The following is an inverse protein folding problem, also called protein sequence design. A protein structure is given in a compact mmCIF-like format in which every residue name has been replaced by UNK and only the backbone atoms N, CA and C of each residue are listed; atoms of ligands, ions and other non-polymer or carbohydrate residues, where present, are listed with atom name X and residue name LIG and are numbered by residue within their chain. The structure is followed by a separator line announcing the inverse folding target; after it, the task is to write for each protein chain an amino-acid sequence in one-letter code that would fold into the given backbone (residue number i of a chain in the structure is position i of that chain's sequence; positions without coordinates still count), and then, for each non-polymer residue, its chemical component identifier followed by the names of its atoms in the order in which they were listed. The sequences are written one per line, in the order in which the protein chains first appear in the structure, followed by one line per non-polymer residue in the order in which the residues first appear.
data_IF_826700564749
#
_entry.id   IF_826700564749
#
_cell.length_a   1.000
_cell.length_b   1.000
_cell.length_c   1.000
_cell.angle_alpha   90.00
_cell.angle_beta   90.00
_cell.angle_gamma   90.00
#
_symmetry.space_group_name_H-M   'P 1'
#
loop_
_entity.id
_entity.type
_entity.pdbx_description
1 polymer ?
#
# COMPACT_ATOMS: atom_id res chain seq x y z
N UNK A 1 8.58 22.38 18.14
CA UNK A 1 9.60 22.23 17.12
C UNK A 1 10.65 21.70 17.43
N UNK A 2 10.82 20.81 15.91
CA UNK A 2 12.29 20.26 16.19
C UNK A 2 13.39 20.82 16.27
N UNK A 3 14.33 19.99 17.29
CA UNK A 3 15.77 20.90 17.66
C UNK A 3 16.86 21.23 16.62
N UNK A 4 17.25 22.04 15.97
CA UNK A 4 18.23 22.52 15.00
C UNK A 4 19.98 22.21 15.67
N UNK A 5 19.76 22.47 16.61
CA UNK A 5 21.18 21.56 17.30
C UNK A 5 21.06 19.94 17.32
N UNK A 6 20.14 19.29 17.16
CA UNK A 6 20.18 17.78 17.23
C UNK A 6 20.35 17.23 16.20
N UNK A 7 21.44 16.65 15.72
CA UNK A 7 21.85 16.32 14.61
C UNK A 7 21.22 14.73 14.34
N UNK A 8 20.53 14.60 12.93
CA UNK A 8 20.11 13.19 12.44
C UNK A 8 21.45 12.33 11.92
N UNK A 9 20.57 11.26 11.54
CA UNK A 9 21.81 10.00 10.44
C UNK A 9 22.50 10.68 9.52
N UNK A 10 23.43 10.54 9.16
CA UNK A 10 24.51 11.07 8.68
C UNK A 10 24.66 13.08 8.66
N UNK A 11 24.51 13.59 10.09
CA UNK A 11 24.59 14.75 10.16
C UNK A 11 23.55 15.73 9.97
N UNK A 12 22.48 15.07 9.57
CA UNK A 12 21.49 15.67 8.98
C UNK A 12 20.75 16.77 9.98
N UNK A 13 20.51 17.93 9.16
CA UNK A 13 19.11 18.36 10.39
C UNK A 13 18.16 18.63 10.22
N UNK A 14 16.64 18.50 10.73
CA UNK A 14 15.51 18.95 10.27
C UNK A 14 15.19 19.86 10.51
N UNK A 15 14.71 20.13 10.38
CA UNK A 15 13.13 21.91 10.20
C UNK A 15 12.01 21.21 10.12
N UNK A 16 11.09 21.47 10.80
CA UNK A 16 9.73 20.81 11.00
C UNK A 16 9.36 21.26 12.70
N UNK A 17 7.86 21.94 11.91
CA UNK A 17 7.41 22.17 13.34
C UNK A 17 6.94 21.39 14.33
N UNK A 18 6.81 19.59 13.96
CA UNK A 18 6.75 18.08 14.42
C UNK A 18 7.66 18.08 15.48
N UNK A 19 7.98 17.88 16.36
CA UNK A 19 8.54 17.26 17.32
C UNK A 19 8.49 15.71 17.40
N UNK A 20 10.15 15.02 17.71
CA UNK A 20 9.82 13.55 17.61
C UNK A 20 7.79 13.35 18.70
N UNK A 21 8.03 13.77 19.99
CA UNK A 21 6.92 13.35 20.64
C UNK A 21 5.81 14.13 20.05
N UNK A 22 5.51 14.66 19.37
CA UNK A 22 4.40 15.34 18.51
C UNK A 22 4.27 14.20 17.25
N UNK A 23 4.95 13.93 16.81
CA UNK A 23 5.43 13.17 15.36
C UNK A 23 4.58 11.32 15.76
N UNK A 24 5.08 11.47 17.39
CA UNK A 24 4.31 9.37 17.61
C UNK A 24 3.09 10.17 17.97
N UNK A 25 2.43 11.35 18.43
CA UNK A 25 0.63 11.52 18.91
C UNK A 25 0.07 10.85 17.66
N UNK A 26 0.73 11.85 16.65
CA UNK A 26 -0.37 12.26 15.09
C UNK A 26 0.16 10.95 14.67
N UNK A 27 0.92 10.19 14.47
CA UNK A 27 0.93 8.78 13.95
C UNK A 27 0.52 7.60 14.83
N UNK A 28 0.00 7.67 16.15
CA UNK A 28 -0.86 6.83 16.69
C UNK A 28 -2.31 7.03 16.38
N UNK A 29 -2.69 8.10 16.31
CA UNK A 29 -4.27 8.52 15.18
C UNK A 29 -3.88 8.31 13.41
N UNK A 30 -3.06 8.56 13.09
CA UNK A 30 -3.03 7.95 11.48
C UNK A 30 -3.30 7.17 10.98
N UNK A 31 -2.62 6.28 11.95
CA UNK A 31 -2.06 5.03 11.78
C UNK A 31 -3.49 3.50 12.24
N UNK A 32 -4.14 4.18 13.20
CA UNK A 32 -5.55 3.52 13.28
C UNK A 32 -6.40 3.21 12.56
N UNK A 33 -7.01 2.20 11.91
CA UNK A 33 -7.65 1.53 11.03
C UNK A 33 -9.12 2.03 11.32
N UNK A 34 -9.58 1.98 12.65
CA UNK A 34 -10.89 2.98 13.54
C UNK A 34 -10.96 4.02 12.98
N UNK A 35 -10.19 4.87 12.34
CA UNK A 35 -9.57 6.20 12.49
C UNK A 35 -9.50 6.76 11.02
N UNK A 36 -7.98 7.13 10.56
CA UNK A 36 -7.79 7.75 9.42
C UNK A 36 -7.19 6.29 8.46
N UNK A 37 -6.85 5.00 8.97
CA UNK A 37 -6.00 4.19 8.03
C UNK A 37 -7.07 3.54 7.84
N UNK A 38 -7.47 3.48 6.52
CA UNK A 38 -8.07 2.63 5.70
C UNK A 38 -7.33 1.98 4.86
N UNK A 39 -7.93 0.91 4.38
CA UNK A 39 -7.47 -0.55 2.88
C UNK A 39 -6.85 0.37 2.02
N UNK A 40 -7.65 1.67 1.55
CA UNK A 40 -7.59 2.67 0.31
C UNK A 40 -6.43 3.72 0.71
N UNK A 41 -5.95 3.85 2.40
CA UNK A 41 -4.74 5.04 1.98
C UNK A 41 -5.45 5.49 3.30
N UNK A 42 -4.87 6.84 3.64
CA UNK A 42 -5.48 7.89 4.65
C UNK A 42 -6.61 8.40 4.36
N UNK A 43 -7.54 8.43 5.12
CA UNK A 43 -9.11 9.32 5.19
C UNK A 43 -8.62 10.86 5.47
N UNK A 44 -9.34 11.97 4.52
CA UNK A 44 -9.07 12.94 4.99
C UNK A 44 -10.21 13.53 6.16
N UNK A 45 -10.79 12.63 6.77
CA UNK A 45 -11.53 12.93 8.30
C UNK A 45 -11.27 11.54 8.78
N UNK A 46 -11.59 11.23 10.45
CA UNK A 46 -10.91 10.40 11.03
C UNK A 46 -12.71 9.76 10.98
N UNK A 47 -12.66 8.60 10.78
CA UNK A 47 -13.65 7.42 10.92
C UNK A 47 -14.64 7.63 12.54
N UNK A 48 -13.54 8.11 12.96
CA UNK A 48 -14.24 8.01 15.16
C UNK A 48 -15.30 9.17 14.61
N UNK A 49 -15.35 10.24 13.84
CA UNK A 49 -16.49 11.10 13.39
C UNK A 49 -17.92 11.08 12.60
N UNK A 50 -17.87 9.70 12.23
CA UNK A 50 -19.20 8.97 12.16
C UNK A 50 -20.57 9.04 13.71
N UNK A 51 -19.21 8.16 14.38
CA UNK A 51 -20.35 8.23 15.70
C UNK A 51 -20.09 9.77 16.16
N UNK A 52 -19.62 10.14 16.32
CA UNK A 52 -19.00 11.53 17.23
C UNK A 52 -18.34 12.84 15.98
N UNK A 53 -19.70 13.41 15.76
CA UNK A 53 -19.56 14.26 14.71
C UNK A 53 -18.99 15.54 15.80
N UNK A 54 -18.19 16.48 14.75
CA UNK A 54 -17.62 17.36 15.61
C UNK A 54 -18.97 18.94 15.55
N UNK A 55 -19.30 19.18 16.73
CA UNK A 55 -20.25 20.56 16.43
C UNK A 55 -20.12 21.78 17.16
N UNK A 56 -20.63 23.06 16.63
CA UNK A 56 -20.63 24.03 17.24
C UNK A 56 -21.65 25.42 16.89
N UNK A 57 -22.12 25.68 17.96
CA UNK A 57 -23.00 26.60 18.11
C UNK A 57 -22.67 28.35 17.74
N UNK A 58 -23.24 28.29 16.35
CA UNK A 58 -22.82 30.23 16.37
C UNK A 58 -23.98 30.56 16.03
N UNK A 59 -23.95 32.00 16.68
CA UNK A 59 -25.73 32.67 16.32
C UNK A 59 -26.63 31.93 16.69
N UNK A 60 -26.94 31.14 18.00
CA UNK A 60 -28.24 30.37 17.42
C UNK A 60 -28.25 29.13 16.23
N UNK A 61 -27.09 29.08 15.59
CA UNK A 61 -27.30 27.99 14.48
C UNK A 61 -26.22 26.98 14.92
N UNK A 62 -26.54 25.44 15.23
CA UNK A 62 -25.62 24.56 15.08
C UNK A 62 -25.12 23.91 13.39
N UNK A 63 -23.81 24.34 14.03
CA UNK A 63 -23.00 23.60 12.54
C UNK A 63 -22.51 22.25 12.80
N UNK A 64 -22.50 21.38 12.41
CA UNK A 64 -21.65 20.07 12.40
C UNK A 64 -20.98 19.37 11.51
N UNK A 65 -20.23 18.75 11.64
CA UNK A 65 -19.02 18.24 10.74
C UNK A 65 -19.08 16.58 11.30
N UNK A 66 -19.48 15.52 10.16
CA UNK A 66 -19.38 13.97 10.18
C UNK A 66 -18.86 13.74 9.24
N UNK A 67 -18.28 11.99 9.79
CA UNK A 67 -17.63 11.17 9.06
C UNK A 67 -18.64 10.97 7.66
N UNK A 68 -18.19 11.24 6.10
CA UNK A 68 -18.91 10.74 5.19
C UNK A 68 -17.82 10.10 3.75
N UNK A 69 -17.54 8.76 3.35
CA UNK A 69 -16.97 7.92 2.97
C UNK A 69 -16.72 8.07 1.25
N UNK A 70 -17.90 8.83 1.16
CA UNK A 70 -17.78 9.10 -0.28
C UNK A 70 -18.37 10.57 -0.94
N UNK A 71 -19.54 10.87 -1.75
CA UNK A 71 -19.66 12.17 -2.25
C UNK A 71 -20.37 12.77 -0.77
N UNK A 72 -20.41 13.88 -1.14
CA UNK A 72 -21.01 14.84 -0.15
C UNK A 72 -22.25 14.93 0.07
N UNK A 73 -22.95 14.86 1.74
CA UNK A 73 -24.51 14.93 2.19
C UNK A 73 -24.93 16.45 2.15
N UNK A 74 -23.69 16.95 1.66
CA UNK A 74 -24.62 18.50 1.54
C UNK A 74 -24.51 19.30 0.58
N UNK A 75 -24.62 20.31 0.01
CA UNK A 75 -24.97 21.24 -1.15
C UNK A 75 -23.59 22.11 -1.01
N UNK A 76 -22.60 22.23 -0.11
CA UNK A 76 -21.74 23.20 0.23
C UNK A 76 -20.96 22.48 -1.34
N UNK A 77 -20.27 23.17 -1.43
CA UNK A 77 -18.69 23.68 -2.64
C UNK A 77 -19.55 22.42 -3.73
N UNK A 78 -20.66 22.92 -4.10
CA UNK A 78 -20.85 22.10 -5.61
C UNK A 78 -21.62 20.49 -4.85
N UNK A 79 -21.73 20.10 -4.20
CA UNK A 79 -22.82 18.69 -3.73
C UNK A 79 -21.34 17.71 -4.04
N UNK A 80 -20.65 17.60 -4.59
CA UNK A 80 -19.85 16.33 -5.27
C UNK A 80 -19.03 16.23 -4.77
N UNK A 81 -17.93 17.34 -4.20
CA UNK A 81 -16.62 17.60 -3.37
C UNK A 81 -16.44 17.35 -2.05
N UNK A 82 -16.05 16.73 -1.89
CA UNK A 82 -15.95 15.91 -0.09
C UNK A 82 -14.39 15.50 0.51
N UNK A 83 -14.36 16.27 1.55
CA UNK A 83 -12.70 16.32 2.32
C UNK A 83 -13.03 15.79 3.80
N UNK A 84 -14.36 15.19 3.52
CA UNK A 84 -14.92 14.52 5.54
C UNK A 84 -14.70 13.04 5.52
N UNK A 85 -14.08 12.70 4.78
CA UNK A 85 -13.48 11.02 4.74
C UNK A 85 -13.10 10.84 3.62
N UNK A 86 -13.03 11.08 1.89
CA UNK A 86 -12.63 9.86 1.48
C UNK A 86 -10.84 10.34 0.89
N UNK A 87 -10.67 9.79 0.51
CA UNK A 87 -8.95 9.50 0.48
C UNK A 87 -8.91 10.44 -0.99
N UNK A 88 -7.84 11.13 -0.77
CA UNK A 88 -7.12 11.82 -1.70
C UNK A 88 -5.53 11.76 -2.00
N UNK A 89 -5.52 11.45 -3.43
CA UNK A 89 -3.64 11.26 -3.49
C UNK A 89 -2.98 12.47 -3.11
N UNK A 90 -3.27 13.35 -3.30
CA UNK A 90 -2.46 14.79 -3.28
C UNK A 90 -1.84 14.46 -1.77
N UNK A 91 -2.86 14.53 -0.83
CA UNK A 91 -2.67 14.84 0.81
C UNK A 91 -1.71 13.56 1.28
N UNK A 92 -2.34 12.17 0.73
CA UNK A 92 -1.61 10.74 0.82
C UNK A 92 -0.04 11.26 0.73
N UNK A 93 0.55 11.81 -0.80
CA UNK A 93 1.29 11.45 -1.37
C UNK A 93 2.30 12.95 -0.32
N UNK A 94 1.94 14.10 -0.42
CA UNK A 94 2.50 14.47 0.93
C UNK A 94 2.68 14.02 2.08
N UNK A 95 2.02 13.33 3.15
CA UNK A 95 2.11 12.08 4.04
C UNK A 95 3.50 11.58 3.58
N UNK A 96 3.33 10.58 2.76
CA UNK A 96 4.31 9.69 2.28
C UNK A 96 5.89 10.15 1.85
N UNK A 97 5.67 11.25 1.37
CA UNK A 97 6.39 12.52 0.98
C UNK A 97 7.41 13.25 2.63
N UNK A 98 6.70 13.19 3.51
CA UNK A 98 7.13 13.25 4.71
C UNK A 98 7.45 12.80 5.70
N UNK A 99 6.61 10.84 5.91
CA UNK A 99 7.51 10.09 6.33
C UNK A 99 8.82 9.76 5.96
N UNK A 100 9.40 9.93 4.40
CA UNK A 100 10.35 9.57 4.48
C UNK A 100 11.25 10.32 4.73
N UNK A 101 10.85 11.62 4.63
CA UNK A 101 11.78 12.66 5.08
C UNK A 101 12.39 12.71 6.43
N UNK A 102 11.40 12.12 7.17
CA UNK A 102 11.33 11.92 9.14
C UNK A 102 12.45 10.86 8.70
N UNK A 103 12.16 9.94 8.18
CA UNK A 103 13.17 8.27 7.78
C UNK A 103 14.67 8.40 7.62
N UNK A 104 14.68 9.91 7.06
CA UNK A 104 16.11 10.33 6.70
C UNK A 104 17.02 10.48 7.77
N UNK A 105 16.30 11.47 8.69
CA UNK A 105 16.50 11.49 9.70
C UNK A 105 16.75 11.08 11.08
N UNK A 106 15.82 10.66 11.55
CA UNK A 106 15.50 9.44 12.69
C UNK A 106 16.36 8.33 12.37
N UNK A 107 16.42 7.67 10.94
CA UNK A 107 17.21 6.83 10.77
C UNK A 107 15.93 5.01 11.29
N UNK A 108 16.25 4.39 11.37
CA UNK A 108 15.51 2.56 11.64
C UNK A 108 15.37 2.50 12.88
N UNK A 109 15.58 3.61 13.74
CA UNK A 109 15.41 3.10 15.38
C UNK A 109 14.43 3.69 15.61
N UNK A 110 13.71 5.09 15.06
CA UNK A 110 12.53 5.51 14.91
C UNK A 110 11.25 4.53 14.89
N UNK A 111 10.64 3.51 15.60
CA UNK A 111 9.96 2.93 15.03
C UNK A 111 8.00 3.29 15.82
N UNK A 112 7.32 2.88 15.02
CA UNK A 112 6.09 3.32 15.59
C UNK A 112 5.46 2.14 15.26
N UNK A 113 4.07 1.91 16.02
CA UNK A 113 3.13 0.72 15.70
C UNK A 113 2.69 1.15 14.69
N UNK A 114 2.28 0.04 13.86
CA UNK A 114 1.50 0.44 12.51
C UNK A 114 1.15 -1.05 12.01
N UNK A 115 -0.27 -1.25 11.85
CA UNK A 115 -1.45 -0.89 12.15
C UNK A 115 -1.09 -0.04 13.72
N UNK A 116 -1.75 1.14 14.03
CA UNK A 116 -2.22 1.13 15.71
C UNK A 116 -2.81 0.05 16.42
N UNK A 117 -2.44 -0.72 17.47
CA UNK A 117 -3.20 -1.79 18.23
C UNK A 117 -2.41 -2.93 17.71
N UNK A 118 -1.56 -2.99 16.83
CA UNK A 118 -1.75 -4.12 16.11
C UNK A 118 -0.43 -5.27 17.11
N UNK A 119 0.46 -4.32 17.72
CA UNK A 119 2.02 -4.55 18.39
C UNK A 119 2.76 -4.98 17.17
N UNK A 120 2.32 -4.67 15.67
CA UNK A 120 3.69 -4.39 14.84
C UNK A 120 4.43 -3.16 14.79
N UNK A 121 6.00 -3.07 15.34
CA UNK A 121 6.29 -1.61 14.99
C UNK A 121 7.26 -2.08 13.92
N UNK A 122 7.48 -0.81 13.34
CA UNK A 122 7.81 -0.21 11.90
C UNK A 122 9.12 1.10 11.78
N UNK A 123 10.22 1.47 11.26
CA UNK A 123 10.07 2.30 10.97
C UNK A 123 9.81 2.92 9.63
N UNK A 124 9.81 4.46 9.91
CA UNK A 124 8.76 5.75 9.42
C UNK A 124 8.95 5.17 7.39
N UNK A 125 10.02 4.42 7.26
CA UNK A 125 10.46 4.00 5.71
C UNK A 125 9.42 3.19 5.32
N UNK A 126 9.16 1.95 6.40
CA UNK A 126 8.19 0.73 5.86
C UNK A 126 6.78 1.45 6.23
N UNK A 127 6.24 2.25 6.97
CA UNK A 127 4.75 3.06 7.29
C UNK A 127 4.77 3.87 6.15
N UNK A 128 5.68 4.10 5.45
CA UNK A 128 5.27 4.93 4.13
C UNK A 128 5.15 4.00 3.08
N UNK A 129 5.81 3.06 3.15
CA UNK A 129 5.29 2.02 2.00
C UNK A 129 4.16 1.44 2.03
N UNK A 130 3.50 1.30 3.31
CA UNK A 130 3.11 0.67 3.35
C UNK A 130 1.75 1.74 3.36
N UNK A 131 1.15 2.83 3.22
CA UNK A 131 -0.06 3.80 2.59
C UNK A 131 0.25 3.69 1.59
N UNK A 132 1.90 3.66 0.67
CA UNK A 132 2.24 3.56 -1.10
C UNK A 132 1.38 2.35 -1.46
N UNK A 133 1.37 1.14 -0.77
CA UNK A 133 0.51 -0.28 -0.81
C UNK A 133 -0.75 -0.23 -0.98
N UNK A 134 -1.20 0.42 -0.19
CA UNK A 134 -3.09 0.66 0.51
C UNK A 134 -3.69 1.82 -0.92
N UNK A 135 -2.33 2.61 -1.23
CA UNK A 135 -3.01 3.60 -2.36
C UNK A 135 -2.94 2.55 -4.20
N UNK A 136 -1.76 1.66 -3.87
CA UNK A 136 -1.56 0.99 -5.28
C UNK A 136 -2.73 -0.10 -5.75
N UNK A 137 -3.01 -0.77 -3.99
CA UNK A 137 -4.17 -1.39 -4.47
C UNK A 137 -5.67 -1.07 -4.48
N UNK A 138 -5.88 0.46 -4.89
CA UNK A 138 -6.85 0.73 -5.63
C UNK A 138 -7.12 0.42 -6.65
N UNK A 139 -5.45 0.60 -7.76
CA UNK A 139 -5.77 0.28 -9.20
C UNK A 139 -5.55 -0.88 -8.89
N UNK A 140 -5.60 -2.48 -8.40
CA UNK A 140 -4.38 -3.50 -8.60
C UNK A 140 -5.99 -4.67 -8.54
N UNK A 141 -5.57 -5.56 -9.32
CA UNK A 141 -7.02 -6.49 -9.86
C UNK A 141 -7.07 -7.66 -8.50
N UNK A 142 -7.85 -7.44 -7.59
CA UNK A 142 -7.88 -8.45 -6.25
C UNK A 142 -8.25 -9.83 -7.08
N UNK A 143 -8.33 -11.00 -5.75
CA UNK A 143 -8.22 -12.37 -6.43
C UNK A 143 -9.81 -12.44 -6.85
N UNK A 144 -10.73 -11.43 -7.03
CA UNK A 144 -11.88 -11.88 -7.63
C UNK A 144 -11.97 -11.08 -9.21
N UNK A 145 -10.25 -10.53 -9.58
CA UNK A 145 -10.85 -9.65 -10.73
C UNK A 145 -10.97 -8.63 -11.00
N UNK A 146 -11.39 -7.74 -9.61
CA UNK A 146 -12.18 -6.70 -9.37
C UNK A 146 -11.20 -5.75 -9.47
N UNK A 147 -11.60 -4.14 -9.30
CA UNK A 147 -10.46 -3.24 -8.80
C UNK A 147 -11.38 -2.51 -8.02
N UNK A 148 -10.76 -2.05 -6.72
CA UNK A 148 -11.40 -0.91 -5.82
C UNK A 148 -12.03 0.39 -6.69
N UNK A 149 -11.50 0.59 -7.50
CA UNK A 149 -11.85 2.03 -8.27
C UNK A 149 -13.52 1.87 -9.35
N UNK A 150 -13.32 1.20 -9.59
CA UNK A 150 -14.73 0.04 -10.91
C UNK A 150 -15.54 0.46 -9.65
N UNK A 151 -15.43 0.37 -8.73
CA UNK A 151 -17.04 0.24 -7.44
C UNK A 151 -18.07 -0.73 -8.32
N UNK A 152 -17.41 -2.16 -8.53
CA UNK A 152 -18.13 -3.32 -8.91
C UNK A 152 -19.27 -3.24 -10.22
N UNK A 153 -18.22 -2.06 -11.27
CA UNK A 153 -18.77 -1.89 -12.32
C UNK A 153 -18.39 -3.41 -13.55
N UNK A 154 -19.03 -4.43 -13.39
CA UNK A 154 -18.83 -5.17 -14.38
C UNK A 154 -18.15 -5.32 -15.73
N UNK A 155 -18.77 -3.83 -16.30
CA UNK A 155 -18.16 -3.58 -17.88
C UNK A 155 -16.66 -3.00 -17.79
N UNK A 156 -16.40 -2.20 -16.74
CA UNK A 156 -14.93 -2.04 -16.32
C UNK A 156 -14.07 -3.03 -15.81
N UNK A 157 -14.62 -4.05 -15.02
CA UNK A 157 -13.79 -4.92 -14.66
C UNK A 157 -13.36 -6.40 -15.54
N UNK A 158 -14.79 -6.58 -16.11
CA UNK A 158 -14.12 -8.00 -17.14
C UNK A 158 -14.73 -7.42 -18.54
N UNK A 159 -14.92 -6.45 -19.31
CA UNK A 159 -15.71 -6.38 -20.70
C UNK A 159 -14.41 -6.56 -21.40
N UNK A 160 -14.35 -7.35 -22.47
CA UNK A 160 -13.14 -7.50 -22.62
C UNK A 160 -12.52 -6.11 -23.62
N UNK A 161 -13.44 -5.45 -23.70
CA UNK A 161 -13.09 -4.05 -24.76
C UNK A 161 -12.60 -2.87 -23.31
N UNK A 162 -12.88 -3.08 -22.19
CA UNK A 162 -13.05 -2.06 -21.04
C UNK A 162 -11.86 -2.19 -19.98
N UNK A 163 -12.18 -3.61 -19.57
CA UNK A 163 -11.22 -4.16 -18.56
C UNK A 163 -10.15 -3.58 -18.52
N UNK A 164 -9.04 -2.87 -19.45
CA UNK A 164 -7.96 -2.80 -18.65
C UNK A 164 -7.80 -1.09 -19.01
N UNK A 165 -8.55 -0.33 -19.31
CA UNK A 165 -8.86 0.97 -19.33
C UNK A 165 -9.15 1.52 -17.69
N UNK A 166 -8.05 1.85 -17.04
CA UNK A 166 -7.89 2.72 -15.88
C UNK A 166 -8.38 4.27 -15.53
N UNK A 167 -9.31 4.58 -14.65
CA UNK A 167 -10.06 5.83 -14.73
C UNK A 167 -9.54 6.46 -13.37
N UNK A 168 -8.91 7.58 -13.85
CA UNK A 168 -8.08 8.38 -12.46
C UNK A 168 -9.41 9.30 -12.11
N UNK A 169 -9.73 9.28 -10.99
CA UNK A 169 -11.01 9.89 -10.56
C UNK A 169 -10.05 10.86 -9.16
N UNK A 170 -10.75 11.86 -9.14
CA UNK A 170 -10.53 13.26 -8.30
C UNK A 170 -10.63 12.70 -6.54
N UNK A 171 -11.27 11.58 -6.33
CA UNK A 171 -11.29 10.79 -4.95
C UNK A 171 -11.73 10.30 -4.81
N UNK A 172 -11.20 9.06 -3.97
CA UNK A 172 -11.81 7.95 -3.64
C UNK A 172 -12.12 7.74 -2.38
N UNK A 173 -13.66 6.59 -2.39
CA UNK A 173 -14.35 6.00 -1.31
C UNK A 173 -13.29 5.72 -0.07
N UNK A 174 -13.42 6.64 0.93
CA UNK A 174 -12.58 6.47 2.44
C UNK A 174 -12.98 4.88 2.74
N UNK A 175 -14.25 4.20 2.37
CA UNK A 175 -14.40 2.99 3.68
C UNK A 175 -14.41 1.69 2.28
N UNK A 176 -14.31 2.24 0.77
CA UNK A 176 -14.53 0.64 0.15
C UNK A 176 -13.52 1.06 -1.49
N UNK A 177 -13.03 2.33 -1.69
CA UNK A 177 -12.13 2.68 -2.15
C UNK A 177 -12.69 2.90 -3.99
N UNK A 178 -13.70 2.89 -4.09
CA UNK A 178 -14.56 3.22 -5.43
C UNK A 178 -14.08 5.02 -6.01
N UNK A 179 -13.61 4.91 -6.90
CA UNK A 179 -13.55 6.01 -7.86
C UNK A 179 -14.89 7.07 -8.24
N UNK A 180 -14.53 8.54 -7.13
CA UNK A 180 -15.47 9.38 -7.23
C UNK A 180 -15.12 10.69 -7.68
N UNK A 181 -16.06 11.92 -7.74
CA UNK A 181 -15.72 13.12 -8.57
C UNK A 181 -15.60 13.12 -10.02
N UNK A 182 -14.70 13.69 -10.56
CA UNK A 182 -14.42 14.43 -11.77
C UNK A 182 -13.71 13.01 -12.39
N UNK A 183 -13.65 12.21 -13.03
CA UNK A 183 -12.93 11.32 -13.84
C UNK A 183 -11.87 11.76 -14.62
N UNK A 184 -11.46 11.15 -15.22
CA UNK A 184 -9.90 11.78 -15.93
C UNK A 184 -8.67 13.02 -15.42
N UNK A 185 -9.00 12.65 -14.09
CA UNK A 185 -8.21 13.44 -13.46
C UNK A 185 -6.59 13.54 -13.53
N UNK A 186 -6.13 13.59 -14.40
CA UNK A 186 -4.51 13.52 -14.76
C UNK A 186 -3.68 14.21 -13.44
N UNK A 187 -4.48 15.23 -12.62
CA UNK A 187 -3.92 15.74 -12.23
C UNK A 187 -2.74 15.61 -10.84
N UNK A 188 -3.43 15.10 -9.31
CA UNK A 188 -2.77 14.84 -8.54
C UNK A 188 -3.30 13.66 -8.37
N UNK A 189 -4.22 12.88 -9.12
CA UNK A 189 -4.26 11.18 -9.26
C UNK A 189 -3.00 10.47 -9.95
N UNK A 190 -2.45 11.48 -10.67
CA UNK A 190 -1.18 10.99 -11.27
C UNK A 190 -0.02 10.80 -10.82
N UNK A 191 0.12 11.05 -9.31
CA UNK A 191 1.23 10.98 -8.40
C UNK A 191 1.41 9.55 -7.96
N UNK A 192 -0.09 8.26 -8.63
CA UNK A 192 0.33 7.15 -8.73
C UNK A 192 1.36 6.38 -9.47
N UNK A 193 1.64 7.11 -10.82
CA UNK A 193 2.77 6.86 -11.16
C UNK A 193 4.13 6.81 -10.29
N UNK A 194 4.38 7.75 -9.51
CA UNK A 194 5.34 7.99 -8.57
C UNK A 194 5.68 7.02 -7.83
N UNK A 195 4.40 6.37 -7.30
CA UNK A 195 4.17 5.52 -5.73
C UNK A 195 4.83 4.27 -6.53
N UNK A 196 3.85 3.82 -7.74
CA UNK A 196 4.21 2.80 -8.15
C UNK A 196 5.86 2.38 -8.74
N UNK A 197 6.86 3.82 -9.37
CA UNK A 197 8.03 3.83 -9.72
C UNK A 197 8.83 3.05 -8.05
N UNK A 198 8.57 3.89 -6.97
CA UNK A 198 9.34 3.80 -6.01
C UNK A 198 9.00 2.22 -5.16
N UNK A 199 8.05 2.08 -5.07
CA UNK A 199 7.61 0.61 -4.00
C UNK A 199 7.23 -0.19 -5.05
N UNK A 200 6.57 -0.10 -6.36
CA UNK A 200 5.63 -1.19 -7.36
C UNK A 200 6.19 -2.37 -6.86
N UNK A 201 7.35 -2.73 -7.54
CA UNK A 201 8.25 -3.94 -7.06
C UNK A 201 8.23 -4.73 -6.03
N UNK A 202 7.88 -3.65 -4.87
CA UNK A 202 7.83 -4.78 -3.99
C UNK A 202 6.33 -4.69 -3.51
N UNK A 203 5.19 -4.36 -3.77
CA UNK A 203 4.41 -3.61 -3.51
C UNK A 203 3.36 -4.96 -4.00
N UNK A 204 2.46 -5.47 -2.28
CA UNK A 204 2.26 -6.86 -2.07
C UNK A 204 1.08 -7.29 -2.61
N UNK A 205 0.37 -8.40 -3.13
CA UNK A 205 -0.75 -8.17 -3.75
C UNK A 205 -2.35 -7.56 -2.94
N UNK A 206 -3.14 -7.04 -3.29
CA UNK A 206 -4.28 -6.75 -2.26
C UNK A 206 -4.52 -8.02 -1.36
N UNK A 207 -5.25 -7.71 -0.02
CA UNK A 207 -6.16 -8.39 0.63
C UNK A 207 -4.63 -9.70 1.48
N UNK A 208 -3.35 -9.09 0.67
CA UNK A 208 -2.23 -10.33 1.09
C UNK A 208 -2.40 -10.19 3.10
N UNK A 209 -2.28 -11.05 3.47
CA UNK A 209 -1.71 -10.82 4.86
C UNK A 209 -0.38 -10.10 5.80
N UNK A 210 -0.41 -9.29 6.30
CA UNK A 210 0.69 -8.07 6.35
C UNK A 210 1.43 -8.68 7.25
N UNK A 211 1.37 -9.56 8.49
CA UNK A 211 2.12 -10.62 9.40
C UNK A 211 2.04 -11.97 9.16
N UNK A 212 2.89 -12.58 10.03
CA UNK A 212 3.04 -14.00 9.89
C UNK A 212 1.35 -14.16 10.97
N UNK A 213 1.05 -13.64 11.72
CA UNK A 213 0.14 -13.82 13.10
C UNK A 213 -0.98 -13.82 11.80
N UNK A 214 -1.30 -12.31 11.30
CA UNK A 214 -2.84 -12.38 10.66
C UNK A 214 -2.71 -13.18 8.80
N UNK A 215 -1.22 -13.56 8.87
CA UNK A 215 -1.30 -14.52 7.46
C UNK A 215 -2.07 -15.84 7.98
N UNK A 216 -1.72 -16.15 9.68
CA UNK A 216 -1.53 -17.34 10.00
C UNK A 216 -3.44 -17.82 10.10
N UNK A 217 -3.88 -16.88 10.97
CA UNK A 217 -5.26 -16.44 10.69
C UNK A 217 -5.80 -16.93 9.35
N UNK A 218 -5.34 -16.13 8.65
CA UNK A 218 -6.11 -15.94 6.96
C UNK A 218 -6.14 -17.02 5.92
N UNK A 219 -5.40 -17.86 6.48
CA UNK A 219 -4.69 -19.33 6.23
C UNK A 219 -4.91 -20.68 6.96
N UNK A 220 -4.90 -20.64 8.14
CA UNK A 220 -5.09 -21.78 8.92
C UNK A 220 -6.68 -22.12 9.48
N UNK A 221 -7.37 -20.57 9.51
CA UNK A 221 -8.05 -20.73 9.86
C UNK A 221 -9.41 -21.95 9.69
N UNK A 222 -9.36 -21.94 8.95
CA UNK A 222 -10.11 -23.40 8.09
C UNK A 222 -9.95 -24.85 8.55
N UNK A 223 -8.18 -24.73 9.30
CA UNK A 223 -8.04 -25.95 9.80
C UNK A 223 -8.40 -26.60 11.35
N UNK A 224 -9.05 -25.55 12.17
CA UNK A 224 -9.45 -25.21 13.60
C UNK A 224 -10.95 -25.97 13.39
N UNK A 225 -11.85 -25.22 12.52
CA UNK A 225 -13.37 -25.76 12.25
C UNK A 225 -13.96 -27.08 12.02
N UNK A 226 -12.74 -28.03 11.19
CA UNK A 226 -12.79 -29.50 11.23
C UNK A 226 -13.04 -30.37 11.87
N UNK A 227 -12.87 -29.68 13.62
CA UNK A 227 -12.65 -30.88 14.57
C UNK A 227 -13.81 -30.54 15.38
N UNK A 228 -15.40 -30.25 15.05
CA UNK A 228 -16.50 -30.88 15.76
C UNK A 228 -17.92 -30.40 15.29
N UNK A 229 -18.44 -31.00 15.15
CA UNK A 229 -19.62 -31.78 14.06
C UNK A 229 -20.20 -32.49 13.67
N UNK A 230 -20.56 -34.00 14.38
CA UNK A 230 -21.06 -34.84 13.81
C UNK A 230 -22.65 -34.36 13.01
N UNK A 231 -22.33 -35.18 11.92
CA UNK A 231 -23.73 -35.50 11.50
C UNK A 231 -24.70 -35.07 10.30
N UNK A 232 -25.08 -35.09 9.33
CA UNK A 232 -26.59 -35.40 8.61
C UNK A 232 -26.23 -34.26 6.72
N UNK A 233 -26.60 -34.93 6.32
CA UNK A 233 -26.23 -34.50 5.00
C UNK A 233 -27.31 -33.39 3.98
N UNK A 234 -26.51 -32.25 3.35
CA UNK A 234 -27.35 -31.45 2.62
C UNK A 234 -26.97 -30.75 1.25
N UNK A 235 -27.21 -31.12 0.06
CA UNK A 235 -27.14 -30.73 -1.39
C UNK A 235 -25.86 -30.13 -1.29
N UNK A 236 -25.08 -30.57 -2.74
CA UNK A 236 -24.20 -30.09 -3.18
C UNK A 236 -24.51 -28.86 -4.09
N UNK A 237 -23.87 -27.62 -3.95
CA UNK A 237 -23.34 -26.50 -4.66
C UNK A 237 -21.85 -26.80 -4.79
N UNK A 238 -21.62 -26.83 -5.91
CA UNK A 238 -19.75 -27.07 -6.41
C UNK A 238 -19.05 -25.61 -5.86
N UNK A 239 -18.49 -26.12 -4.84
CA UNK A 239 -17.72 -25.25 -4.08
C UNK A 239 -16.13 -25.15 -4.81
N UNK A 240 -16.39 -24.23 -5.97
CA UNK A 240 -15.10 -23.56 -6.19
C UNK A 240 -13.85 -23.78 -5.02
N UNK A 241 -12.81 -24.96 -5.51
CA UNK A 241 -11.58 -24.62 -4.52
C UNK A 241 -10.99 -23.52 -4.93
N UNK A 242 -10.89 -22.61 -3.62
CA UNK A 242 -9.43 -21.63 -3.63
C UNK A 242 -8.02 -22.67 -3.39
N UNK A 243 -7.57 -22.43 -4.80
CA UNK A 243 -6.14 -23.00 -4.56
C UNK A 243 -5.62 -21.93 -4.80
N UNK A 244 -4.69 -21.46 -3.27
CA UNK A 244 -3.83 -20.43 -3.38
C UNK A 244 -2.50 -20.67 -3.86
N UNK A 245 -2.16 -20.39 -4.92
CA UNK A 245 -1.12 -20.50 -5.04
C UNK A 245 -0.18 -18.74 -4.57
N UNK A 246 0.61 -18.96 -4.36
CA UNK A 246 1.39 -17.72 -3.90
C UNK A 246 2.01 -17.11 -5.32
N UNK A 247 1.51 -15.93 -5.67
CA UNK A 247 1.43 -14.76 -6.97
C UNK A 247 2.46 -13.49 -6.19
N UNK A 248 3.73 -13.73 -6.34
CA UNK A 248 4.07 -12.18 -6.77
C UNK A 248 3.64 -11.75 -7.84
N UNK A 249 3.57 -10.00 -8.02
CA UNK A 249 3.37 -9.56 -9.03
C UNK A 249 4.52 -10.02 -10.38
N UNK A 250 5.36 -9.95 -10.44
CA UNK A 250 5.88 -10.62 -11.25
C UNK A 250 6.15 -11.56 -12.11
N UNK A 251 4.98 -13.31 -11.37
CA UNK A 251 4.80 -14.01 -11.51
C UNK A 251 2.58 -14.27 -12.44
N UNK A 252 2.73 -13.00 -12.82
CA UNK A 252 1.15 -13.23 -13.19
C UNK A 252 1.21 -13.20 -15.02
N UNK A 253 0.36 -14.27 -15.28
CA UNK A 253 0.74 -14.72 -16.57
C UNK A 253 -0.55 -13.76 -17.46
N UNK A 254 -0.58 -12.42 -17.35
CA UNK A 254 -1.48 -11.56 -17.34
C UNK A 254 -0.76 -10.31 -18.33
N UNK A 255 0.56 -11.01 -18.25
CA UNK A 255 1.69 -10.10 -19.15
C UNK A 255 2.29 -10.74 -20.37
N UNK A 256 1.61 -11.84 -20.56
CA UNK A 256 2.00 -12.70 -21.24
C UNK A 256 1.33 -11.80 -23.05
N UNK A 257 1.65 -11.94 -23.97
CA UNK A 257 1.37 -12.00 -25.55
C UNK A 257 0.39 -12.75 -25.85
N UNK A 258 -0.82 -11.84 -26.09
CA UNK A 258 -2.46 -12.44 -26.85
C UNK A 258 -1.50 -13.06 -28.23
N UNK A 259 -1.36 -14.70 -27.98
CA UNK A 259 -1.36 -15.42 -29.27
C UNK A 259 -1.78 -16.74 -28.70
N UNK A 260 -3.85 -16.24 -28.77
CA UNK A 260 -4.78 -17.01 -29.26
C UNK A 260 -5.35 -16.83 -30.22
N UNK A 261 -4.61 -17.04 -31.69
CA UNK A 261 -4.96 -17.28 -32.83
C UNK A 261 -4.35 -18.69 -33.01
N UNK A 262 -4.78 -19.94 -32.85
CA UNK A 262 -4.59 -21.05 -33.07
C UNK A 262 -5.22 -22.14 -34.13
N UNK A 263 -4.49 -21.79 -35.32
CA UNK A 263 -4.72 -22.65 -36.28
C UNK A 263 -3.03 -22.95 -36.51
N UNK A 264 -2.88 -24.43 -36.04
CA UNK A 264 -1.49 -24.69 -36.36
C UNK A 264 -0.08 -24.31 -35.74
N UNK A 265 0.11 -25.03 -35.10
CA UNK A 265 2.07 -25.53 -35.25
C UNK A 265 3.09 -25.02 -34.99
N UNK A 266 3.15 -25.06 -33.49
CA UNK A 266 4.75 -24.69 -32.80
C UNK A 266 5.89 -25.86 -33.16
N UNK A 267 6.85 -25.73 -34.19
CA UNK A 267 8.02 -26.55 -34.00
C UNK A 267 8.57 -26.12 -32.53
N UNK A 268 9.61 -27.07 -31.80
CA UNK A 268 10.34 -27.42 -30.64
C UNK A 268 11.56 -26.79 -31.36
N UNK A 269 12.03 -25.71 -30.97
CA UNK A 269 13.35 -24.85 -31.17
C UNK A 269 14.17 -24.86 -29.63
N UNK A 270 15.06 -25.93 -29.81
CA UNK A 270 15.96 -26.20 -28.98
C UNK A 270 16.57 -25.01 -28.00
N UNK A 271 16.89 -24.12 -29.36
CA UNK A 271 17.59 -22.92 -29.11
C UNK A 271 17.12 -21.81 -28.37
N UNK A 272 16.07 -21.67 -28.16
CA UNK A 272 15.53 -20.71 -27.33
C UNK A 272 15.06 -21.58 -25.96
N UNK A 273 15.65 -22.77 -25.96
CA UNK A 273 15.27 -23.53 -24.43
C UNK A 273 16.45 -23.51 -23.91
N UNK A 274 17.55 -23.19 -25.00
CA UNK A 274 19.52 -23.43 -24.62
C UNK A 274 19.43 -22.05 -23.82
N UNK A 275 19.39 -20.84 -24.74
CA UNK A 275 19.16 -19.66 -24.35
C UNK A 275 18.73 -19.04 -23.09
N UNK A 276 17.25 -19.77 -22.61
CA UNK A 276 17.04 -19.66 -21.36
C UNK A 276 17.73 -19.98 -20.10
N UNK A 277 18.37 -21.34 -20.13
CA UNK A 277 18.83 -22.38 -19.38
C UNK A 277 20.33 -21.06 -19.16
N UNK A 278 20.53 -20.81 -20.13
CA UNK A 278 22.08 -19.99 -19.71
C UNK A 278 21.97 -18.63 -18.78
N UNK A 279 20.51 -18.14 -19.34
CA UNK A 279 19.93 -16.62 -18.56
C UNK A 279 19.90 -16.89 -17.25
N UNK A 280 18.99 -17.93 -16.76
CA UNK A 280 18.90 -18.36 -15.63
C UNK A 280 20.06 -19.02 -14.67
N UNK A 281 21.00 -19.77 -15.26
CA UNK A 281 22.55 -19.66 -14.90
C UNK A 281 23.43 -18.18 -14.33
N UNK A 282 22.93 -17.93 -15.04
CA UNK A 282 23.71 -16.55 -15.07
C UNK A 282 23.27 -15.88 -14.00
N UNK A 283 22.00 -15.25 -13.90
CA UNK A 283 21.55 -14.89 -12.57
C UNK A 283 21.33 -15.43 -11.40
N UNK A 284 21.79 -16.93 -11.62
CA UNK A 284 21.78 -18.02 -10.35
C UNK A 284 23.27 -17.32 -9.84
N UNK A 285 24.24 -17.36 -10.66
CA UNK A 285 25.62 -16.86 -10.19
C UNK A 285 25.47 -15.35 -9.78
N UNK A 286 25.21 -14.46 -10.53
CA UNK A 286 24.95 -13.40 -10.06
C UNK A 286 24.80 -13.03 -8.38
N UNK A 287 23.43 -13.49 -8.02
CA UNK A 287 22.29 -14.10 -6.94
C UNK A 287 23.54 -14.15 -5.95
N UNK A 288 24.43 -15.38 -6.01
CA UNK A 288 24.90 -16.01 -5.33
C UNK A 288 26.24 -15.31 -4.88
N UNK A 289 26.97 -14.52 -5.95
CA UNK A 289 28.08 -13.30 -5.87
C UNK A 289 27.52 -12.11 -5.24
N UNK A 290 26.51 -11.75 -5.20
CA UNK A 290 25.79 -10.66 -4.07
C UNK A 290 25.56 -11.13 -2.81
N UNK A 291 25.19 -12.76 -2.78
CA UNK A 291 25.11 -12.73 -1.01
C UNK A 291 26.27 -12.30 -0.75
N UNK A 292 27.22 -13.44 -1.53
CA UNK A 292 29.03 -14.05 -0.77
C UNK A 292 29.57 -12.35 -0.70
N UNK A 293 29.31 -11.00 -1.42
CA UNK A 293 29.86 -10.43 -0.69
C UNK A 293 29.09 -9.05 0.39
N UNK A 294 27.73 -9.87 0.47
CA UNK A 294 26.90 -9.51 1.44
C UNK A 294 27.52 -10.01 2.76
N UNK A 295 27.86 -11.00 2.55
CA UNK A 295 28.52 -11.88 3.96
C UNK A 295 29.77 -11.50 4.11
N UNK A 296 30.65 -11.31 3.38
CA UNK A 296 32.07 -10.53 3.72
C UNK A 296 31.99 -9.49 3.93
N UNK A 297 31.21 -8.67 3.63
CA UNK A 297 31.11 -6.99 4.27
C UNK A 297 30.49 -7.01 5.50
N UNK A 298 29.66 -8.35 6.18
CA UNK A 298 29.34 -8.34 7.29
C UNK A 298 30.05 -9.16 8.35
N UNK A 299 31.35 -9.62 7.70
CA UNK A 299 32.45 -10.50 8.52
C UNK A 299 33.98 -9.81 8.52
N UNK A 300 33.67 -8.38 7.84
CA UNK A 300 34.87 -7.30 7.97
C UNK A 300 34.25 -6.15 8.66
N UNK A 301 33.78 -5.95 9.69
CA UNK A 301 32.98 -5.82 10.70
C UNK A 301 34.37 -4.87 11.84
N UNK A 302 35.45 -4.55 10.98
CA UNK A 302 36.71 -3.92 11.09
C UNK A 302 37.16 -2.67 10.65
N UNK A 303 36.32 -1.27 10.29
CA UNK A 303 36.94 -0.35 10.15
C UNK A 303 37.76 -0.18 10.76
N UNK A 304 38.71 0.42 10.46
CA UNK A 304 40.18 1.14 11.35
C UNK A 304 39.98 2.52 10.99
N UNK A 305 40.20 3.56 11.59
CA UNK A 305 40.41 4.44 12.10
C UNK A 305 41.70 4.57 11.03
N UNK A 306 41.46 5.39 9.68
CA UNK A 306 42.53 6.13 9.68
C UNK A 306 41.91 7.15 7.83
N UNK A 307 42.40 8.72 8.32
CA UNK A 307 42.63 9.83 7.20
C UNK A 307 40.95 10.41 6.87
N UNK A 308 41.01 11.33 7.43
CA UNK A 308 40.79 12.41 6.97
C UNK A 308 41.25 14.11 7.72
N UNK A 309 41.92 14.96 6.98
CA UNK A 309 42.89 15.51 7.65
C UNK A 309 42.28 17.00 8.00
N UNK A 310 42.15 17.45 8.79
CA UNK A 310 41.95 18.16 9.91
C UNK A 310 42.80 20.08 9.33
N UNK A 311 41.90 21.00 8.39
CA UNK A 311 42.12 21.69 8.16
C UNK A 311 41.47 23.10 9.22
N UNK A 312 42.33 23.78 10.15
CA UNK A 312 42.69 24.99 11.05
C UNK A 312 43.10 25.75 10.27
N UNK A 313 41.81 27.22 9.96
CA UNK A 313 41.87 28.40 10.67
C UNK A 313 40.95 28.75 10.72
#
# INVERSE_FOLDING_TARGET
MASIRKRGKGNRILLSIVSKDRLEKILKRMLDEDEFFSDHGIRSLSKFHKENPFSMDVNGQKFCVGYVPGDSDSGLFGGNSNWRGPIWLCVNFLLVESLQRFFLFYGPDFQVECPTGSGDYMHLGKVSEEIQHRLQHLFARTDDGRRSINGGDDRLDFDEHWKDYLWFHEFFDGDNGRGLGATHQCGWTGLIARMIHDTGVNCRLPHTPRTPSIAMGHYFDDIFHRSAGTGVPHSEMPRIRRSSTARSIGARSDFDDDVRSVTNSIHHDENRERARTEADAHMHTYVSDQLERYKDENVQGNYEHDDEFETKA
#
